data_IF_103307227499
#
_entry.id   IF_103307227499
#
_cell.length_a   1.000
_cell.length_b   1.000
_cell.length_c   1.000
_cell.angle_alpha   90.00
_cell.angle_beta   90.00
_cell.angle_gamma   90.00
#
_symmetry.space_group_name_H-M   'P 1'
#
loop_
_entity.id
_entity.type
_entity.pdbx_description
1 polymer ?
#
# COMPACT_ATOMS: atom_id res chain seq x y z
N UNK A 1 12.69 2.09 -2.07
CA UNK A 1 11.91 0.50 -1.65
C UNK A 1 10.47 0.72 -0.86
N UNK A 2 9.15 0.93 -1.12
CA UNK A 2 8.22 1.05 -0.22
C UNK A 2 7.09 -0.32 0.35
N UNK A 3 6.78 -0.49 1.42
CA UNK A 3 6.47 -1.27 1.83
C UNK A 3 5.00 -0.70 2.82
N UNK A 4 3.86 -1.14 2.66
CA UNK A 4 2.65 -1.51 3.14
C UNK A 4 2.47 -2.38 4.21
N UNK A 5 2.37 -2.54 5.16
CA UNK A 5 2.24 -3.95 6.12
C UNK A 5 0.51 -3.84 7.12
N UNK A 6 0.00 -4.87 7.07
CA UNK A 6 -1.15 -4.82 8.10
C UNK A 6 -0.61 -6.38 8.60
N UNK A 7 -0.48 -6.16 10.02
CA UNK A 7 -0.56 -7.11 10.82
C UNK A 7 -1.63 -8.00 11.79
N UNK A 8 -2.38 -7.74 11.31
CA UNK A 8 -4.18 -8.01 12.33
C UNK A 8 -4.14 -6.72 13.19
N UNK A 9 -3.53 -5.92 13.40
CA UNK A 9 -3.55 -4.55 14.57
C UNK A 9 -3.12 -3.31 14.45
N UNK A 10 -1.83 -3.17 13.56
CA UNK A 10 -1.02 -2.35 13.08
C UNK A 10 -1.05 -2.11 11.87
N UNK A 11 -0.98 -1.27 11.07
CA UNK A 11 -0.62 -0.86 9.82
C UNK A 11 0.71 -0.20 9.77
N UNK A 12 1.74 -0.33 8.99
CA UNK A 12 3.27 -0.07 9.38
C UNK A 12 3.52 0.73 7.60
N UNK A 13 3.64 1.92 7.53
CA UNK A 13 4.74 2.22 6.40
C UNK A 13 6.05 2.37 6.36
N UNK A 14 7.00 1.41 5.20
CA UNK A 14 8.14 1.29 5.41
C UNK A 14 8.89 1.93 4.32
N UNK A 15 10.31 2.96 4.09
CA UNK A 15 10.55 3.41 3.52
C UNK A 15 12.00 2.80 3.40
N UNK A 16 12.61 2.28 2.08
CA UNK A 16 14.11 1.59 2.74
C UNK A 16 13.94 0.53 4.02
N UNK A 17 13.40 -0.51 4.05
CA UNK A 17 13.12 -1.39 5.27
C UNK A 17 13.00 -0.87 6.67
N UNK A 18 12.61 0.66 6.57
CA UNK A 18 12.99 1.21 7.87
C UNK A 18 10.58 1.78 7.79
N UNK A 19 10.55 1.71 9.49
CA UNK A 19 9.03 1.92 9.56
C UNK A 19 9.50 3.75 9.66
N UNK A 20 8.63 4.42 8.82
CA UNK A 20 7.84 6.02 9.00
C UNK A 20 6.72 6.66 9.36
N UNK A 21 6.28 5.36 9.28
CA UNK A 21 4.48 5.65 9.97
C UNK A 21 4.09 4.46 10.22
N UNK A 22 3.28 4.37 11.66
CA UNK A 22 2.26 3.43 12.02
C UNK A 22 0.46 3.56 12.88
N UNK A 23 0.28 3.35 12.29
CA UNK A 23 -0.94 3.22 12.89
C UNK A 23 -1.97 2.28 13.75
N UNK A 24 -2.85 2.19 14.75
CA UNK A 24 -3.46 0.99 14.72
C UNK A 24 -4.96 1.05 14.21
N UNK A 25 -5.29 -0.48 13.91
CA UNK A 25 -6.50 -0.70 12.91
C UNK A 25 -6.56 -1.99 13.02
N UNK A 26 -7.77 -2.20 14.10
CA UNK A 26 -8.40 -3.47 14.41
C UNK A 26 -9.19 -4.18 13.12
N UNK A 27 -9.53 -3.87 11.96
CA UNK A 27 -10.13 -4.67 10.67
C UNK A 27 -9.88 -3.73 10.43
N UNK A 28 -9.62 -3.93 8.76
CA UNK A 28 -9.82 -3.65 7.75
C UNK A 28 -10.95 -3.55 6.64
N UNK A 29 -11.45 -2.33 5.82
CA UNK A 29 -12.82 -2.35 4.90
C UNK A 29 -12.07 -2.54 3.78
N UNK A 30 -13.14 -3.58 3.37
CA UNK A 30 -13.05 -4.06 2.14
C UNK A 30 -13.54 -2.88 1.09
N UNK A 31 -12.85 -3.19 -0.27
CA UNK A 31 -12.66 -2.29 -1.16
C UNK A 31 -13.64 -2.81 -2.42
N UNK A 32 -14.54 -2.14 -2.71
CA UNK A 32 -15.37 -3.03 -4.13
C UNK A 32 -14.59 -2.40 -5.62
N UNK A 33 -13.79 -1.84 -5.71
CA UNK A 33 -13.18 -1.36 -6.86
C UNK A 33 -12.25 -2.24 -7.21
N UNK A 34 -11.59 -2.45 -8.16
CA UNK A 34 -10.31 -2.84 -9.13
C UNK A 34 -8.94 -2.24 -8.00
N UNK A 35 -8.13 -3.19 -7.75
CA UNK A 35 -6.55 -2.24 -7.18
C UNK A 35 -6.14 -1.47 -8.86
N UNK A 36 -5.68 -0.45 -8.40
CA UNK A 36 -5.13 0.83 -9.44
C UNK A 36 -4.08 0.91 -8.89
N UNK A 37 -2.79 0.66 -10.06
CA UNK A 37 -1.23 1.54 -9.59
C UNK A 37 -0.84 2.35 -10.44
N UNK A 38 -0.64 3.25 -9.55
CA UNK A 38 0.29 4.45 -10.60
C UNK A 38 -1.13 5.62 -10.91
N UNK A 39 -2.42 5.10 -10.37
CA UNK A 39 -3.32 6.20 -10.72
C UNK A 39 -4.34 6.71 -9.32
N UNK A 40 -5.24 7.31 -9.13
CA UNK A 40 -6.06 7.53 -8.17
C UNK A 40 -7.49 6.74 -8.77
N UNK A 41 -8.44 6.60 -7.34
CA UNK A 41 -9.26 5.62 -7.68
C UNK A 41 -10.69 5.31 -8.94
N UNK A 42 -10.81 6.92 -9.38
CA UNK A 42 -11.41 7.14 -10.78
C UNK A 42 -10.91 6.80 -11.57
N UNK A 43 -9.24 6.87 -11.68
CA UNK A 43 -8.06 6.80 -12.91
C UNK A 43 -9.01 8.02 -13.88
N UNK A 44 -9.12 9.72 -13.11
CA UNK A 44 -9.02 10.74 -13.87
C UNK A 44 -7.84 11.07 -14.26
N UNK A 45 -8.17 12.22 -14.99
CA UNK A 45 -6.92 13.08 -15.57
C UNK A 45 -6.16 13.50 -14.18
N UNK A 46 -5.01 13.58 -14.28
CA UNK A 46 -4.32 14.67 -12.94
C UNK A 46 -4.21 13.20 -11.84
N UNK A 47 -4.66 12.52 -11.72
CA UNK A 47 -4.01 11.58 -10.74
C UNK A 47 -3.20 10.24 -11.10
N UNK A 48 -2.60 10.10 -12.35
CA UNK A 48 -1.76 9.36 -12.63
C UNK A 48 -0.03 9.47 -12.31
N UNK A 49 0.29 8.74 -11.54
CA UNK A 49 2.18 8.86 -11.34
C UNK A 49 3.00 9.27 -12.47
N UNK A 50 3.65 9.92 -12.37
CA UNK A 50 4.74 10.14 -13.89
C UNK A 50 6.37 9.60 -13.10
N UNK A 51 6.77 8.33 -13.57
CA UNK A 51 7.57 7.45 -13.17
C UNK A 51 7.15 6.48 -13.67
N UNK A 52 8.61 5.64 -13.01
CA UNK A 52 8.72 4.04 -13.15
C UNK A 52 8.23 3.27 -11.70
N UNK A 53 7.72 1.89 -11.86
CA UNK A 53 6.73 1.25 -10.86
C UNK A 53 7.22 0.11 -11.58
N UNK A 54 8.24 -0.99 -10.66
CA UNK A 54 8.72 -1.89 -10.65
C UNK A 54 8.70 -3.00 -9.72
N UNK A 55 8.56 -4.42 -9.42
CA UNK A 55 8.20 -5.58 -8.99
C UNK A 55 7.34 -5.13 -8.00
N UNK A 56 5.90 -4.70 -8.21
CA UNK A 56 4.96 -5.54 -7.30
C UNK A 56 4.53 -6.34 -6.78
N UNK A 57 4.68 -6.95 -5.57
CA UNK A 57 4.19 -8.40 -4.56
C UNK A 57 2.92 -7.56 -3.73
N UNK A 58 2.34 -8.54 -3.55
CA UNK A 58 1.01 -8.79 -2.79
C UNK A 58 0.78 -10.19 -2.14
N UNK A 59 0.70 -9.90 -0.82
CA UNK A 59 0.87 -10.84 0.13
C UNK A 59 -0.33 -11.19 1.21
N UNK A 60 -1.16 -12.54 1.37
CA UNK A 60 -2.25 -12.60 1.91
C UNK A 60 -1.62 -12.89 3.71
N UNK A 61 -0.27 -12.06 4.09
CA UNK A 61 0.31 -12.68 5.29
C UNK A 61 1.35 -11.09 5.50
N UNK A 62 1.35 -10.69 6.72
CA UNK A 62 2.01 -9.66 6.93
C UNK A 62 3.89 -10.27 6.59
N UNK A 63 4.31 -9.27 5.84
CA UNK A 63 5.97 -9.13 5.35
C UNK A 63 6.84 -8.48 6.14
N UNK A 64 7.82 -8.52 6.59
CA UNK A 64 9.06 -7.59 7.07
C UNK A 64 9.99 -7.51 5.60
N UNK A 65 10.13 -6.29 5.30
CA UNK A 65 10.98 -5.72 4.09
C UNK A 65 12.57 -6.03 4.15
#
# INVERSE_FOLDING_TARGET
RIGLVWDGSNRKLYVDSVVVAEDTQGGLEGSENGLNIGAGKMTQTGTYFSGLIDDIRIYDRAVSP
#
